data_IF_893598555181
#
_entry.id   IF_893598555181
#
_cell.length_a   1.000
_cell.length_b   1.000
_cell.length_c   1.000
_cell.angle_alpha   90.00
_cell.angle_beta   90.00
_cell.angle_gamma   90.00
#
_symmetry.space_group_name_H-M   'P 1'
#
loop_
_entity.id
_entity.type
_entity.pdbx_description
1 polymer ?
#
# COMPACT_ATOMS: atom_id res chain seq x y z
N UNK A 1 4.69 13.98 15.25
CA UNK A 1 5.64 14.30 13.99
C UNK A 1 7.07 14.48 14.57
N UNK A 2 7.46 15.83 14.89
CA UNK A 2 8.62 15.78 16.08
C UNK A 2 9.63 14.49 16.23
N UNK A 3 8.95 13.65 16.85
CA UNK A 3 9.64 12.50 17.66
C UNK A 3 9.97 11.48 15.98
N UNK A 4 8.89 11.88 15.22
CA UNK A 4 9.42 10.42 13.87
C UNK A 4 10.71 11.29 13.33
N UNK A 5 10.29 12.26 12.54
CA UNK A 5 11.26 13.38 12.11
C UNK A 5 12.65 13.50 12.56
N UNK A 6 13.07 13.42 13.94
CA UNK A 6 14.36 13.27 14.62
C UNK A 6 15.28 11.89 13.86
N UNK A 7 14.59 10.76 13.29
CA UNK A 7 15.08 9.75 12.77
C UNK A 7 15.90 9.99 11.04
N UNK A 8 15.48 11.02 11.12
CA UNK A 8 16.66 11.27 9.68
C UNK A 8 17.50 11.74 10.41
N UNK A 9 17.80 12.23 11.55
CA UNK A 9 19.20 12.92 12.15
C UNK A 9 19.38 14.46 12.10
N UNK A 10 20.10 15.04 11.68
CA UNK A 10 20.19 16.85 12.43
C UNK A 10 21.81 16.70 11.17
N UNK A 11 22.04 18.27 10.72
CA UNK A 11 23.15 18.68 9.98
C UNK A 11 24.59 17.90 9.89
N UNK A 12 24.47 17.43 11.54
CA UNK A 12 25.99 16.87 12.10
C UNK A 12 26.30 15.19 12.33
N UNK A 13 24.82 14.86 12.70
CA UNK A 13 24.39 13.70 12.72
C UNK A 13 23.26 12.79 11.78
N UNK A 14 23.81 12.28 10.83
CA UNK A 14 22.43 12.30 9.79
C UNK A 14 22.57 10.64 10.42
N UNK A 15 21.35 10.25 10.74
CA UNK A 15 20.46 8.64 11.63
C UNK A 15 20.55 7.98 10.00
N UNK A 16 18.91 7.93 9.93
CA UNK A 16 18.85 6.77 8.81
C UNK A 16 18.18 7.84 7.44
N UNK A 17 18.74 7.19 6.27
CA UNK A 17 17.96 8.40 4.83
C UNK A 17 16.39 8.14 5.60
N UNK A 18 15.93 7.39 6.00
CA UNK A 18 14.81 8.19 6.09
C UNK A 18 14.02 6.67 6.75
N UNK A 19 13.05 7.52 8.07
CA UNK A 19 12.12 6.39 8.63
C UNK A 19 10.76 6.35 7.92
N UNK A 20 9.77 4.81 7.66
CA UNK A 20 9.16 4.64 6.84
C UNK A 20 7.81 5.82 7.40
N UNK A 21 7.10 6.22 6.26
CA UNK A 21 5.71 7.22 6.26
C UNK A 21 4.83 5.90 6.18
N UNK A 22 4.55 5.72 7.55
CA UNK A 22 2.88 5.26 7.23
C UNK A 22 1.91 5.84 8.33
N UNK A 23 1.95 7.32 7.74
CA UNK A 23 0.46 7.87 7.43
C UNK A 23 -0.58 7.70 7.26
N UNK A 24 -0.23 7.51 5.79
CA UNK A 24 -1.16 6.84 4.83
C UNK A 24 -2.18 6.14 5.12
N UNK A 25 -1.54 5.02 5.85
CA UNK A 25 -1.98 4.12 6.69
C UNK A 25 -2.81 4.41 7.81
N UNK A 26 -2.00 4.88 8.29
CA UNK A 26 -2.73 5.40 9.88
C UNK A 26 -4.15 6.25 10.01
N UNK A 27 -4.05 7.24 8.99
CA UNK A 27 -5.11 8.34 8.70
C UNK A 27 -6.05 8.10 7.73
N UNK A 28 -5.70 7.29 6.98
CA UNK A 28 -6.89 6.50 6.18
C UNK A 28 -7.87 5.17 6.67
N UNK A 29 -7.03 4.71 7.38
CA UNK A 29 -7.78 3.76 8.08
C UNK A 29 -8.73 3.20 8.73
N UNK A 30 -9.44 4.66 8.71
CA UNK A 30 -10.77 4.53 9.69
C UNK A 30 -11.49 5.51 9.10
N UNK A 31 -10.89 5.79 7.40
CA UNK A 31 -12.12 6.74 6.87
C UNK A 31 -12.70 5.89 5.68
N UNK A 32 -14.32 6.20 5.92
CA UNK A 32 -14.75 5.83 4.85
C UNK A 32 -15.44 6.60 3.29
N UNK A 33 -14.18 7.55 3.84
CA UNK A 33 -13.90 8.34 2.89
C UNK A 33 -12.60 8.78 2.53
N UNK A 34 -12.15 8.49 1.14
CA UNK A 34 -10.62 9.16 0.39
C UNK A 34 -10.90 10.52 0.11
N UNK A 35 -10.75 11.84 0.42
CA UNK A 35 -11.55 13.16 -0.13
C UNK A 35 -9.90 14.03 -0.85
N UNK A 36 -9.89 14.18 -1.94
CA UNK A 36 -8.62 15.18 -2.22
C UNK A 36 -8.17 15.62 -0.99
N UNK A 37 -8.76 16.82 -0.39
CA UNK A 37 -8.56 17.60 0.92
C UNK A 37 -7.80 16.45 2.19
N UNK A 38 -8.53 15.60 2.11
CA UNK A 38 -7.44 14.72 3.35
C UNK A 38 -6.22 13.81 2.86
N UNK A 39 -6.14 13.67 1.75
CA UNK A 39 -4.39 13.03 0.82
C UNK A 39 -3.86 14.60 0.99
N UNK A 40 -4.11 15.32 0.69
CA UNK A 40 -3.14 16.62 0.30
C UNK A 40 -2.39 16.78 1.77
N UNK A 41 -3.62 17.11 2.99
CA UNK A 41 -3.33 17.01 4.59
C UNK A 41 -2.39 16.00 4.76
N UNK A 42 -2.69 14.77 4.43
CA UNK A 42 -1.89 14.01 4.77
C UNK A 42 -0.30 14.04 4.01
N UNK A 43 -0.60 14.32 2.78
CA UNK A 43 0.80 14.33 1.96
C UNK A 43 1.93 15.49 2.94
N UNK A 44 1.47 16.74 3.16
CA UNK A 44 2.20 18.50 3.42
C UNK A 44 1.97 17.93 4.88
N UNK A 45 1.87 16.60 5.70
CA UNK A 45 1.41 16.58 6.89
C UNK A 45 3.22 15.98 7.32
N UNK A 46 3.71 15.01 6.12
CA UNK A 46 4.83 14.83 6.16
C UNK A 46 6.14 15.93 5.53
N UNK A 47 5.84 16.24 4.22
CA UNK A 47 6.90 17.46 3.94
C UNK A 47 6.86 18.71 4.64
N UNK A 48 6.07 19.03 5.07
CA UNK A 48 6.35 20.34 6.24
C UNK A 48 6.89 19.80 7.14
N UNK A 49 6.64 19.13 7.89
CA UNK A 49 8.02 18.16 9.02
C UNK A 49 9.37 17.58 8.80
N UNK A 50 9.67 17.45 7.83
CA UNK A 50 11.06 16.56 7.12
C UNK A 50 12.11 17.60 7.66
N UNK A 51 12.83 17.36 7.70
CA UNK A 51 14.24 18.57 7.52
C UNK A 51 14.52 18.08 6.60
N UNK A 52 14.74 19.80 5.59
CA UNK A 52 15.45 20.50 4.92
C UNK A 52 16.35 19.53 3.74
N UNK A 53 16.15 19.71 2.59
CA UNK A 53 16.80 18.47 2.11
C UNK A 53 16.99 17.09 1.95
N UNK A 54 16.14 16.30 2.90
CA UNK A 54 15.70 15.10 3.32
C UNK A 54 15.14 14.37 2.51
N UNK A 55 14.89 12.74 2.32
CA UNK A 55 13.87 12.51 1.49
C UNK A 55 13.16 11.68 2.08
N UNK A 56 11.80 12.29 1.23
CA UNK A 56 10.83 11.78 1.70
C UNK A 56 10.05 9.97 1.15
N UNK A 57 8.77 9.63 1.42
CA UNK A 57 8.71 8.26 1.20
C UNK A 57 7.36 7.95 1.61
N UNK A 58 6.98 7.01 0.66
CA UNK A 58 5.33 6.65 0.71
C UNK A 58 4.82 5.35 1.19
N UNK A 59 4.25 5.19 1.88
CA UNK A 59 3.63 3.33 2.19
C UNK A 59 2.09 3.46 2.49
N UNK A 60 1.47 2.87 1.58
CA UNK A 60 0.00 2.63 1.20
C UNK A 60 -0.33 1.45 2.05
N UNK A 61 0.44 0.25 2.25
CA UNK A 61 -0.08 -1.00 2.67
C UNK A 61 1.04 -1.43 3.12
N UNK A 62 0.96 -2.79 4.15
CA UNK A 62 2.14 -3.78 4.73
C UNK A 62 1.52 -4.92 4.66
N UNK A 63 2.02 -5.71 5.80
CA UNK A 63 2.01 -7.03 6.24
C UNK A 63 1.22 -6.57 7.84
N UNK A 64 0.85 -5.91 7.88
CA UNK A 64 -0.08 -5.33 9.54
C UNK A 64 -1.10 -4.62 9.41
N UNK A 65 -1.38 -3.90 8.67
CA UNK A 65 -2.62 -3.46 8.06
C UNK A 65 -3.52 -4.63 6.63
N UNK A 66 -4.29 -4.27 6.92
CA UNK A 66 -5.72 -4.72 6.20
C UNK A 66 -5.40 -4.10 4.53
N UNK A 67 -5.16 -5.21 3.39
CA UNK A 67 -4.52 -4.30 2.24
C UNK A 67 -5.54 -3.24 1.48
N UNK A 68 -4.84 -2.62 0.45
CA UNK A 68 -5.49 -1.28 -0.14
C UNK A 68 -6.75 -1.20 -0.62
N UNK A 69 -6.83 -2.01 -1.52
CA UNK A 69 -8.02 -2.30 -2.17
C UNK A 69 -9.25 -2.94 -0.82
N UNK A 70 -9.09 -3.43 0.25
CA UNK A 70 -10.03 -3.82 1.05
C UNK A 70 -10.44 -2.23 1.80
N UNK A 71 -9.35 -1.64 2.11
CA UNK A 71 -9.56 -0.55 3.17
C UNK A 71 -10.52 0.55 2.65
N UNK A 72 -9.82 0.99 1.17
CA UNK A 72 -9.79 2.05 0.64
C UNK A 72 -10.74 1.87 -0.37
N UNK A 73 -11.23 0.76 -1.10
CA UNK A 73 -11.86 0.15 -2.09
C UNK A 73 -11.09 0.03 -3.22
N UNK A 74 -11.69 -0.96 -4.06
CA UNK A 74 -11.25 -1.72 -5.35
C UNK A 74 -11.07 -0.61 -6.36
N UNK A 75 -11.89 0.85 -6.74
CA UNK A 75 -11.80 1.25 -7.46
C UNK A 75 -10.85 2.67 -7.38
N UNK A 76 -10.05 2.50 -6.44
CA UNK A 76 -9.25 3.75 -6.02
C UNK A 76 -7.46 3.35 -5.86
N UNK A 77 -7.32 1.61 -6.44
CA UNK A 77 -6.54 1.11 -6.84
C UNK A 77 -5.34 1.74 -7.34
N UNK A 78 -5.95 2.22 -8.51
CA UNK A 78 -5.11 2.58 -9.45
C UNK A 78 -5.03 4.13 -8.98
N UNK A 79 -5.51 4.92 -8.69
CA UNK A 79 -5.25 6.05 -8.26
C UNK A 79 -4.28 6.39 -6.92
N UNK A 80 -4.38 5.65 -5.92
CA UNK A 80 -3.58 5.28 -5.02
C UNK A 80 -1.79 5.22 -5.49
N UNK A 81 -1.72 3.58 -5.83
CA UNK A 81 -0.56 3.45 -6.75
C UNK A 81 -0.15 4.09 -7.59
N UNK A 82 -0.73 4.81 -8.49
CA UNK A 82 -0.73 6.14 -9.40
C UNK A 82 -0.08 7.34 -8.63
N UNK A 83 -0.57 8.17 -7.45
CA UNK A 83 -0.14 9.21 -6.43
C UNK A 83 1.21 8.68 -5.89
N UNK A 84 1.15 7.38 -4.93
CA UNK A 84 2.27 7.06 -4.30
C UNK A 84 3.67 6.75 -5.42
N UNK A 85 3.50 6.60 -6.41
CA UNK A 85 4.64 5.94 -7.39
C UNK A 85 5.04 7.52 -8.10
N UNK A 86 4.15 8.72 -7.82
CA UNK A 86 4.36 9.78 -8.65
C UNK A 86 4.85 11.32 -7.86
N UNK A 87 4.43 10.81 -6.66
CA UNK A 87 5.15 11.76 -5.51
C UNK A 87 6.84 11.65 -4.98
N UNK A 88 7.07 12.97 -4.99
CA UNK A 88 8.65 13.35 -4.74
C UNK A 88 9.12 11.84 -3.32
N UNK A 89 10.01 11.48 -4.02
CA UNK A 89 11.01 10.73 -2.87
C UNK A 89 10.93 8.89 -2.89
N UNK A 90 10.51 8.18 -2.11
CA UNK A 90 10.69 6.49 -2.87
C UNK A 90 9.12 6.15 -2.44
N UNK A 91 8.88 5.77 -3.34
CA UNK A 91 7.46 4.64 -2.96
C UNK A 91 7.75 3.32 -2.67
N UNK A 92 6.96 3.08 -1.82
CA UNK A 92 6.90 1.56 -1.41
C UNK A 92 5.72 0.75 -1.52
N UNK A 93 5.87 -0.17 -1.74
CA UNK A 93 4.94 -1.00 -2.24
C UNK A 93 4.87 -2.51 -1.35
N UNK A 94 3.51 -2.71 -1.39
CA UNK A 94 3.58 -4.30 -0.51
C UNK A 94 3.11 -5.30 -1.50
N UNK A 95 3.70 -6.30 -1.43
CA UNK A 95 3.27 -7.26 -2.59
C UNK A 95 1.86 -7.09 -2.91
N UNK A 96 1.48 -7.49 -3.74
CA UNK A 96 -0.17 -7.46 -4.53
C UNK A 96 -0.53 -6.46 -4.54
N UNK A 97 -0.25 -5.26 -3.96
CA UNK A 97 -0.99 -4.03 -4.29
C UNK A 97 -1.03 -3.78 -5.91
N UNK A 98 0.20 -4.53 -6.89
CA UNK A 98 0.19 -3.98 -8.28
C UNK A 98 -0.88 -4.38 -8.53
N UNK A 99 -1.09 -5.43 -8.63
CA UNK A 99 -2.69 -6.20 -9.02
C UNK A 99 -3.92 -6.23 -8.52
N UNK A 100 -3.85 -5.15 -7.10
CA UNK A 100 -5.14 -4.79 -6.64
C UNK A 100 -5.40 -6.38 -5.30
N UNK A 101 -4.96 -7.13 -4.94
CA UNK A 101 -5.04 -7.92 -4.17
C UNK A 101 -5.78 -7.61 -2.73
N UNK A 102 -6.61 -8.12 -2.03
CA UNK A 102 -7.98 -7.91 -1.18
C UNK A 102 -7.20 -9.06 -0.41
N UNK A 103 -7.97 -8.39 0.92
CA UNK A 103 -7.79 -9.38 2.08
C UNK A 103 -9.10 -10.25 2.10
N UNK A 104 -8.98 -11.58 2.56
CA UNK A 104 -9.83 -12.71 2.46
C UNK A 104 -10.14 -13.45 3.80
N UNK A 105 -11.42 -13.57 4.35
CA UNK A 105 -11.69 -14.11 5.43
C UNK A 105 -10.99 -15.08 5.90
N UNK A 106 -10.37 -15.58 7.00
CA UNK A 106 -9.32 -16.25 8.26
C UNK A 106 -10.40 -17.03 8.94
N UNK A 107 -10.52 -18.56 9.06
CA UNK A 107 -11.06 -19.04 10.49
C UNK A 107 -9.97 -18.94 11.00
N UNK A 108 -10.71 -18.80 12.57
CA UNK A 108 -10.10 -19.73 13.67
C UNK A 108 -9.05 -20.30 14.04
N UNK A 109 -9.84 -21.50 13.52
CA UNK A 109 -8.95 -22.84 12.77
C UNK A 109 -7.65 -22.00 11.94
N UNK A 110 -7.44 -21.71 10.89
CA UNK A 110 -6.59 -21.33 10.39
C UNK A 110 -5.53 -20.11 10.87
N UNK A 111 -6.16 -19.42 11.67
CA UNK A 111 -5.05 -18.21 11.78
C UNK A 111 -3.93 -18.64 12.76
N UNK A 112 -2.94 -17.80 12.21
CA UNK A 112 -1.35 -18.67 12.56
C UNK A 112 -0.99 -17.38 13.25
N UNK A 113 -1.46 -15.89 13.06
CA UNK A 113 -0.86 -14.25 13.43
C UNK A 113 -1.09 -14.79 14.97
N UNK A 114 0.09 -14.88 16.31
CA UNK A 114 0.48 -14.71 17.64
C UNK A 114 -0.36 -13.53 18.12
N UNK A 115 -0.65 -12.27 17.28
CA UNK A 115 -1.93 -11.56 17.93
C UNK A 115 -2.89 -11.66 17.94
N UNK A 116 -3.77 -12.09 16.79
CA UNK A 116 -4.78 -13.06 17.00
C UNK A 116 -4.99 -13.95 17.32
N UNK A 117 -4.16 -14.90 17.73
CA UNK A 117 -4.12 -16.19 18.76
C UNK A 117 -4.12 -15.54 20.58
N UNK A 118 -3.30 -14.46 20.68
CA UNK A 118 -3.57 -14.36 21.92
C UNK A 118 -4.62 -13.56 22.49
N UNK A 119 -5.87 -13.14 21.24
CA UNK A 119 -6.82 -12.39 21.54
C UNK A 119 -8.65 -13.80 21.47
N UNK A 120 -8.16 -14.74 21.09
CA UNK A 120 -8.91 -15.60 21.34
C UNK A 120 -10.08 -15.76 20.24
N UNK A 121 -10.64 -17.29 20.42
CA UNK A 121 -11.42 -16.98 18.91
C UNK A 121 -12.93 -16.37 18.74
N UNK A 122 -13.28 -15.52 19.97
CA UNK A 122 -14.23 -14.52 20.22
C UNK A 122 -13.73 -13.35 19.40
N UNK A 123 -12.31 -13.06 19.65
CA UNK A 123 -11.97 -11.43 19.19
C UNK A 123 -10.90 -11.42 17.92
N UNK A 124 -10.39 -12.91 17.60
CA UNK A 124 -9.01 -13.09 16.81
C UNK A 124 -9.30 -12.17 15.40
N UNK A 125 -11.01 -11.98 14.72
CA UNK A 125 -10.86 -11.17 13.60
C UNK A 125 -10.55 -9.77 13.17
N UNK A 126 -10.53 -9.10 14.98
CA UNK A 126 -10.15 -7.57 14.95
C UNK A 126 -8.94 -7.37 15.41
N UNK A 127 -8.00 -8.65 15.31
CA UNK A 127 -6.59 -8.51 15.68
C UNK A 127 -5.55 -9.04 15.12
N UNK A 128 -5.81 -9.66 14.51
CA UNK A 128 -4.90 -10.83 13.02
C UNK A 128 -4.78 -9.59 12.19
N UNK A 129 -3.78 -10.46 11.32
CA UNK A 129 -3.26 -9.41 10.15
C UNK A 129 -2.61 -10.74 9.28
N UNK A 130 -3.52 -11.90 9.58
CA UNK A 130 -3.41 -13.43 8.13
C UNK A 130 -3.80 -12.78 7.56
N UNK A 131 -5.43 -11.75 7.43
CA UNK A 131 -6.11 -11.38 6.30
C UNK A 131 -5.18 -10.56 4.85
N UNK A 132 -4.02 -10.00 5.46
CA UNK A 132 -3.33 -9.04 4.35
C UNK A 132 -1.98 -10.16 4.13
N UNK A 133 -1.85 -11.02 4.53
CA UNK A 133 -0.88 -11.83 4.46
C UNK A 133 -1.01 -12.99 3.89
N UNK A 134 -2.05 -13.22 3.21
CA UNK A 134 -2.38 -14.48 2.30
C UNK A 134 -1.38 -14.49 0.94
N UNK A 135 -1.22 -15.72 0.46
CA UNK A 135 -0.22 -15.97 -0.57
C UNK A 135 -0.79 -15.45 -1.61
N UNK A 136 0.47 -14.95 -2.50
CA UNK A 136 0.53 -14.08 -3.69
C UNK A 136 -0.31 -14.92 -4.70
N UNK A 137 -1.26 -14.30 -5.75
CA UNK A 137 -1.86 -14.96 -6.55
C UNK A 137 -1.36 -14.93 -7.88
N UNK A 138 -0.33 -15.58 -8.43
CA UNK A 138 0.44 -15.48 -9.39
C UNK A 138 -0.61 -16.01 -11.03
N UNK A 139 -1.45 -17.05 -10.74
CA UNK A 139 -2.28 -17.62 -11.92
C UNK A 139 -3.68 -18.31 -11.35
N UNK A 140 -4.46 -18.56 -12.37
CA UNK A 140 -5.64 -19.16 -12.25
C UNK A 140 -5.33 -20.76 -11.64
N UNK A 141 -4.01 -21.69 -11.22
CA UNK A 141 -4.24 -22.85 -11.00
C UNK A 141 -4.44 -23.21 -9.53
N UNK A 142 -4.15 -24.55 -8.94
CA UNK A 142 -3.88 -24.74 -7.59
C UNK A 142 -3.62 -23.62 -6.95
N UNK A 143 -3.96 -23.31 -5.66
CA UNK A 143 -3.50 -22.41 -4.36
C UNK A 143 -2.54 -20.95 -5.40
N UNK A 144 -3.18 -20.60 -6.58
CA UNK A 144 -2.82 -19.53 -7.61
C UNK A 144 -1.69 -19.27 -7.99
N UNK A 145 -0.98 -20.68 -7.92
CA UNK A 145 0.49 -20.56 -8.67
C UNK A 145 2.02 -20.55 -7.56
N UNK A 146 0.58 -20.05 -6.15
CA UNK A 146 1.82 -20.15 -5.62
C UNK A 146 2.28 -21.08 -4.80
N UNK A 147 2.70 -22.09 -5.10
CA UNK A 147 3.14 -23.81 -4.33
C UNK A 147 2.24 -24.52 -5.62
N UNK A 148 3.58 -25.74 -5.77
CA UNK A 148 2.94 -26.93 -6.15
C UNK A 148 2.81 -27.85 -5.66
N UNK A 149 2.67 -27.97 -3.94
CA UNK A 149 2.38 -28.27 -2.87
C UNK A 149 0.75 -28.54 -2.74
N UNK A 150 0.13 -29.44 -2.28
CA UNK A 150 -0.80 -29.76 -1.84
C UNK A 150 -1.73 -28.58 -0.36
N UNK A 151 -0.80 -27.81 -0.25
CA UNK A 151 -1.53 -26.88 1.03
C UNK A 151 -0.58 -25.73 1.24
N UNK A 152 -1.10 -24.85 1.56
CA UNK A 152 -0.60 -23.29 2.16
C UNK A 152 -0.28 -22.90 3.48
N UNK A 153 0.21 -22.24 3.98
CA UNK A 153 0.62 -21.81 5.63
C UNK A 153 -0.89 -20.80 6.10
N UNK A 154 -1.18 -20.04 5.03
CA UNK A 154 -2.08 -19.28 4.95
C UNK A 154 -3.39 -19.63 3.71
N UNK A 155 -4.78 -19.98 3.90
CA UNK A 155 -5.98 -19.83 2.81
C UNK A 155 -5.24 -18.63 1.73
N UNK A 156 -5.69 -19.14 0.40
CA UNK A 156 -5.38 -18.60 -0.85
C UNK A 156 -7.08 -17.69 -0.49
N UNK A 157 -6.95 -16.68 -1.30
CA UNK A 157 -7.95 -15.73 -1.19
C UNK A 157 -8.75 -15.89 -2.77
N UNK A 158 -10.26 -16.49 -2.21
CA UNK A 158 -11.02 -17.23 -3.30
C UNK A 158 -11.26 -16.77 -4.52
N UNK A 159 -10.47 -15.02 -4.95
CA UNK A 159 -10.84 -14.46 -6.19
C UNK A 159 -9.91 -14.72 -7.21
N UNK A 160 -8.92 -15.17 -6.71
CA UNK A 160 -7.71 -15.37 -7.55
C UNK A 160 -7.40 -15.97 -8.85
N UNK A 161 -8.94 -17.13 -8.88
CA UNK A 161 -8.97 -17.16 -10.06
C UNK A 161 -9.57 -16.52 -11.82
N UNK A 162 -9.71 -14.88 -10.85
CA UNK A 162 -9.99 -13.64 -11.45
C UNK A 162 -8.94 -12.56 -11.61
N UNK A 163 -8.61 -12.85 -10.44
CA UNK A 163 -7.26 -11.49 -10.34
C UNK A 163 -6.16 -11.99 -9.29
N UNK A 164 -5.55 -12.26 -10.53
CA UNK A 164 -4.11 -13.00 -10.44
C UNK A 164 -2.79 -12.02 -11.95
N UNK A 165 -1.45 -11.98 -10.91
CA UNK A 165 -0.70 -11.81 -12.48
C UNK A 165 -1.05 -12.29 -13.59
N UNK A 166 -0.95 -13.49 -14.24
CA UNK A 166 -1.61 -13.91 -15.20
C UNK A 166 -2.70 -13.25 -16.08
N UNK A 167 -3.71 -13.14 -15.65
CA UNK A 167 -5.06 -12.82 -16.09
C UNK A 167 -4.47 -11.04 -16.13
N UNK A 168 -4.32 -10.26 -15.62
CA UNK A 168 -3.99 -9.29 -15.58
C UNK A 168 -2.86 -8.94 -16.65
N UNK A 169 -2.12 -9.80 -17.02
CA UNK A 169 -0.81 -9.39 -18.25
C UNK A 169 -1.60 -10.14 -19.33
N UNK A 170 -2.76 -10.83 -19.16
CA UNK A 170 -3.29 -10.92 -20.43
C UNK A 170 -4.21 -9.90 -20.79
N UNK A 171 -5.07 -9.49 -19.91
CA UNK A 171 -6.18 -8.59 -20.36
C UNK A 171 -5.57 -7.29 -21.25
N UNK A 172 -6.15 -6.58 -21.72
CA UNK A 172 -6.16 -5.42 -22.88
C UNK A 172 -5.66 -4.13 -21.49
N UNK A 173 -6.79 -3.99 -20.59
CA UNK A 173 -6.63 -3.07 -19.40
C UNK A 173 -6.38 -3.52 -18.10
N UNK A 174 -5.41 -3.50 -16.97
CA UNK A 174 -5.34 -3.87 -15.57
C UNK A 174 -4.63 -3.15 -14.90
N UNK A 175 -4.73 -3.47 -13.57
CA UNK A 175 -4.13 -2.40 -12.64
C UNK A 175 -2.39 -2.72 -12.70
N UNK A 176 -2.76 -4.06 -13.04
CA UNK A 176 -0.95 -4.61 -13.49
C UNK A 176 -0.64 -3.33 -14.50
N UNK A 177 -0.61 -3.35 -15.75
CA UNK A 177 -0.39 -2.70 -16.54
C UNK A 177 -0.07 -1.10 -16.07
N UNK A 178 -1.09 -0.88 -16.07
CA UNK A 178 -0.99 0.81 -14.71
C UNK A 178 -0.01 1.15 -14.06
N UNK A 179 0.36 -0.30 -13.33
CA UNK A 179 1.47 0.04 -12.44
C UNK A 179 2.10 0.16 -13.26
N UNK A 180 2.79 -1.23 -13.91
CA UNK A 180 3.66 -0.81 -14.84
C UNK A 180 4.30 0.03 -15.81
N UNK A 181 3.07 1.23 -16.52
CA UNK A 181 3.18 1.91 -17.44
C UNK A 181 3.50 3.31 -16.23
N UNK A 182 3.11 3.31 -15.04
CA UNK A 182 3.86 4.37 -14.24
C UNK A 182 4.97 4.21 -13.33
N UNK A 183 5.27 3.33 -12.96
CA UNK A 183 6.74 2.68 -12.68
C UNK A 183 7.54 3.00 -13.90
N UNK A 184 7.51 2.69 -15.08
CA UNK A 184 8.38 3.25 -16.47
C UNK A 184 8.18 4.93 -16.34
N UNK A 185 6.88 5.30 -16.26
CA UNK A 185 7.02 7.19 -16.24
C UNK A 185 7.76 7.45 -14.94
N UNK A 186 8.21 6.75 -13.85
CA UNK A 186 8.47 7.61 -12.85
C UNK A 186 10.33 7.72 -13.13
N UNK A 187 10.74 7.02 -14.28
CA UNK A 187 12.02 7.09 -14.62
C UNK A 187 12.72 8.41 -15.21
N UNK A 188 11.66 9.08 -15.59
CA UNK A 188 11.81 10.41 -16.05
C UNK A 188 12.12 11.44 -14.82
N UNK A 189 13.34 12.29 -15.07
CA UNK A 189 13.74 13.39 -14.18
C UNK A 189 12.47 14.35 -13.74
N UNK A 190 11.63 14.37 -14.44
CA UNK A 190 10.39 15.71 -13.23
C UNK A 190 9.98 14.43 -12.61
N UNK A 191 9.87 13.40 -12.36
CA UNK A 191 9.11 12.48 -10.77
C UNK A 191 10.43 12.28 -10.33
N UNK A 192 11.53 11.92 -10.73
CA UNK A 192 12.64 11.73 -9.54
C UNK A 192 13.23 12.79 -9.00
N UNK A 193 13.24 14.47 -9.53
CA UNK A 193 13.94 15.19 -9.06
C UNK A 193 13.43 16.98 -9.16
N UNK A 194 11.81 16.36 -9.85
CA UNK A 194 11.37 17.73 -9.63
C UNK A 194 10.26 18.54 -8.44
N UNK A 195 10.43 19.39 -8.30
CA UNK A 195 9.09 20.14 -7.35
C UNK A 195 7.98 19.51 -7.38
N UNK A 196 6.82 19.48 -6.33
CA UNK A 196 5.52 19.55 -6.24
C UNK A 196 5.09 20.50 -6.38
N UNK A 197 3.89 20.82 -7.10
CA UNK A 197 2.61 21.41 -6.39
C UNK A 197 1.19 21.07 -6.65
N UNK A 198 0.73 21.43 -5.88
CA UNK A 198 -1.05 21.31 -6.31
C UNK A 198 -2.26 21.92 -6.85
N UNK A 199 -2.05 21.81 -8.57
CA UNK A 199 -2.90 22.85 -9.28
C UNK A 199 -4.35 22.81 -8.58
N UNK A 200 -5.36 21.51 -8.44
CA UNK A 200 -6.09 21.72 -8.40
C UNK A 200 -7.13 20.75 -7.13
N UNK A 201 -7.22 21.39 -5.61
CA UNK A 201 -7.55 20.51 -4.55
C UNK A 201 -9.05 21.04 -4.27
N UNK A 202 -10.02 20.15 -4.20
CA UNK A 202 -10.65 19.67 -3.63
C UNK A 202 -11.54 18.63 -2.48
N UNK A 203 -12.88 18.21 -2.13
CA UNK A 203 -13.43 17.38 -1.92
C UNK A 203 -12.79 16.17 -2.24
N UNK A 204 -13.71 16.38 -3.87
CA UNK A 204 -13.42 14.98 -4.40
C UNK A 204 -12.08 15.06 -5.72
N UNK A 205 -11.61 15.94 -5.74
CA UNK A 205 -9.90 16.08 -6.39
C UNK A 205 -8.75 16.05 -6.24
N UNK A 206 -7.64 15.40 -6.27
CA UNK A 206 -6.57 15.64 -5.28
C UNK A 206 -6.11 15.58 -6.79
N UNK A 207 -5.07 16.23 -7.43
CA UNK A 207 -3.99 16.90 -8.33
C UNK A 207 -2.67 17.32 -7.74
N UNK A 208 -1.40 17.04 -8.29
CA UNK A 208 -0.56 17.02 -8.25
C UNK A 208 0.49 17.62 -9.60
N UNK A 209 1.46 18.07 -9.76
CA UNK A 209 2.25 18.10 -10.80
C UNK A 209 3.70 18.41 -10.67
#
# INVERSE_FOLDING_TARGET
MEQLMAYYGNETFILADFPFNFKMIELLHNRTDVTGISLKSIIDLWLDNMPEGRWPNWVLGNHDRGRVATRLGKDLVDALNMMSLLLPGTACTYYGEEIGMENTWISWEDTQDPEGCNWGPDKYEEHSRDPERTPMQWDDSAFAGFTMHNDTWLPVNKNYRTLNVKAQTEAEMSHLKVYQNITQLRKENVFRLGDIAYPVITEDIFSFI
#
